data_IF_019107174896
#
_entry.id   IF_019107174896
#
_cell.length_a   1.000
_cell.length_b   1.000
_cell.length_c   1.000
_cell.angle_alpha   90.00
_cell.angle_beta   90.00
_cell.angle_gamma   90.00
#
_symmetry.space_group_name_H-M   'P 1'
#
loop_
_entity.id
_entity.type
_entity.pdbx_description
1 polymer ?
#
# COMPACT_ATOMS: atom_id res chain seq x y z
N UNK A 1 24.59 7.89 -7.41
CA UNK A 1 23.79 6.95 -6.62
C UNK A 1 23.16 6.60 -5.84
N UNK A 2 22.81 6.66 -4.43
CA UNK A 2 22.68 5.71 -3.34
C UNK A 2 21.82 4.90 -3.50
N UNK A 3 21.58 3.79 -3.97
CA UNK A 3 20.63 2.57 -4.08
C UNK A 3 20.89 1.61 -2.95
N UNK A 4 21.24 2.45 -1.75
CA UNK A 4 20.94 1.65 -0.32
C UNK A 4 19.87 2.09 0.06
N UNK A 5 19.47 3.68 -0.27
CA UNK A 5 18.37 4.19 0.36
C UNK A 5 16.56 3.39 -0.37
N UNK A 6 16.87 3.57 -1.50
CA UNK A 6 16.32 2.83 -1.82
C UNK A 6 15.51 1.36 -1.88
N UNK A 7 16.54 0.71 -1.79
CA UNK A 7 16.48 -0.48 -1.43
C UNK A 7 15.47 -0.87 0.09
N UNK A 8 16.10 -0.23 1.03
CA UNK A 8 15.35 0.19 2.28
C UNK A 8 13.78 0.50 2.36
N UNK A 9 13.07 1.89 1.85
CA UNK A 9 12.13 1.91 1.35
C UNK A 9 11.12 0.79 0.95
N UNK A 10 11.70 0.16 -0.32
CA UNK A 10 11.00 -0.66 -1.21
C UNK A 10 10.29 -1.79 -0.17
N UNK A 11 11.63 -2.52 0.49
CA UNK A 11 11.48 -3.61 2.01
C UNK A 11 10.68 -3.57 2.22
N UNK A 12 10.65 -2.25 3.12
CA UNK A 12 9.71 -1.98 4.31
C UNK A 12 8.20 -1.59 3.88
N UNK A 13 7.73 -1.05 2.68
CA UNK A 13 6.64 -0.71 2.23
C UNK A 13 6.38 -2.49 1.62
N UNK A 14 6.74 -3.39 1.14
CA UNK A 14 5.87 -4.69 0.83
C UNK A 14 5.83 -5.17 1.92
N UNK A 15 6.89 -4.96 3.41
CA UNK A 15 6.27 -6.43 3.97
C UNK A 15 5.24 -6.13 5.07
N UNK A 16 4.81 -4.17 5.01
CA UNK A 16 3.52 -4.12 5.80
C UNK A 16 2.52 -4.53 5.26
N UNK A 17 2.70 -3.93 4.13
CA UNK A 17 0.86 -4.29 3.17
C UNK A 17 0.54 -5.72 3.02
N UNK A 18 1.40 -6.56 2.82
CA UNK A 18 0.84 -7.64 2.76
C UNK A 18 0.14 -8.40 3.61
N UNK A 19 0.34 -7.99 5.16
CA UNK A 19 0.05 -8.44 5.99
C UNK A 19 -1.74 -8.25 6.30
N UNK A 20 -1.77 -7.12 6.14
CA UNK A 20 -3.12 -6.21 6.00
C UNK A 20 -4.11 -6.90 5.06
N UNK A 21 -3.64 -6.93 3.54
CA UNK A 21 -4.43 -7.24 2.02
C UNK A 21 -4.75 -8.80 1.99
N UNK A 22 -3.76 -9.45 2.65
CA UNK A 22 -4.18 -11.16 2.73
C UNK A 22 -4.91 -11.53 3.11
N UNK A 23 -5.16 -10.97 4.37
CA UNK A 23 -6.66 -11.27 5.49
C UNK A 23 -7.84 -10.51 4.71
N UNK A 24 -8.18 -9.43 4.01
CA UNK A 24 -9.45 -9.16 3.31
C UNK A 24 -9.51 -9.59 1.75
N UNK A 25 -8.52 -9.79 1.19
CA UNK A 25 -8.59 -10.93 -0.49
C UNK A 25 -9.04 -11.94 -0.07
N UNK A 26 -10.36 -12.75 -0.03
CA UNK A 26 -10.42 -14.24 -0.38
C UNK A 26 -10.69 -14.12 -1.55
N UNK A 27 -10.16 -13.83 -2.41
CA UNK A 27 -9.80 -13.89 -3.74
C UNK A 27 -8.02 -14.60 -3.44
N UNK A 28 -8.29 -15.98 -3.85
CA UNK A 28 -6.72 -16.39 -3.99
C UNK A 28 -6.10 -15.93 -5.14
N UNK A 29 -4.97 -15.04 -4.90
CA UNK A 29 -3.98 -14.40 -5.56
C UNK A 29 -2.99 -15.70 -6.04
N UNK A 30 -3.26 -15.95 -7.42
CA UNK A 30 -2.11 -16.46 -7.92
C UNK A 30 -0.94 -15.14 -8.80
N UNK A 31 -0.22 -15.28 -7.65
CA UNK A 31 0.94 -14.16 -7.29
C UNK A 31 1.72 -14.18 -8.87
N UNK A 32 1.97 -15.50 -9.45
CA UNK A 32 2.49 -15.21 -10.75
C UNK A 32 2.13 -14.78 -12.22
N UNK A 33 1.35 -14.10 -12.05
CA UNK A 33 0.39 -13.68 -13.07
C UNK A 33 0.02 -11.95 -13.16
N UNK A 34 1.32 -11.19 -11.58
CA UNK A 34 1.25 -9.65 -11.45
C UNK A 34 2.31 -8.62 -12.08
N UNK A 35 1.90 -7.91 -12.85
CA UNK A 35 2.86 -6.58 -13.49
C UNK A 35 2.76 -5.67 -12.30
N UNK A 36 3.71 -4.74 -12.23
CA UNK A 36 3.81 -4.05 -11.32
C UNK A 36 4.14 -3.03 -11.65
N UNK A 37 3.51 -1.70 -11.76
CA UNK A 37 3.98 -0.13 -12.45
C UNK A 37 4.53 0.77 -11.17
N UNK A 38 5.56 1.45 -11.39
CA UNK A 38 5.93 2.24 -9.85
C UNK A 38 6.02 3.40 -10.61
N UNK A 39 5.85 4.35 -9.54
CA UNK A 39 5.21 5.93 -9.97
C UNK A 39 6.50 6.40 -8.53
N UNK A 40 7.26 6.96 -9.34
CA UNK A 40 8.34 7.99 -9.12
C UNK A 40 8.18 9.58 -9.53
N UNK A 41 8.45 10.25 -7.70
CA UNK A 41 8.66 11.60 -8.26
C UNK A 41 9.99 11.95 -6.79
N UNK A 42 10.84 13.12 -7.36
CA UNK A 42 12.03 13.56 -6.86
C UNK A 42 12.56 12.40 -6.04
N UNK A 43 12.71 11.11 -6.46
CA UNK A 43 13.43 9.99 -5.99
C UNK A 43 12.68 9.38 -4.70
N UNK A 44 11.25 9.87 -4.62
CA UNK A 44 10.65 9.16 -4.18
C UNK A 44 9.60 8.15 -4.67
N UNK A 45 8.92 7.04 -3.98
CA UNK A 45 7.95 5.94 -5.07
C UNK A 45 6.69 6.25 -4.28
N UNK A 46 5.94 7.11 -5.03
CA UNK A 46 4.98 7.92 -4.38
C UNK A 46 3.72 7.36 -4.78
N UNK A 47 3.87 5.87 -5.67
CA UNK A 47 2.38 5.26 -5.90
C UNK A 47 3.10 3.83 -7.01
N UNK A 48 1.82 3.06 -6.82
CA UNK A 48 2.23 1.57 -7.58
C UNK A 48 0.64 1.09 -8.23
N UNK A 49 0.91 0.76 -9.20
CA UNK A 49 -0.17 0.48 -9.90
C UNK A 49 -0.08 -1.39 -10.39
N UNK A 50 -0.98 -2.35 -9.80
CA UNK A 50 -0.81 -3.74 -9.88
C UNK A 50 -1.52 -4.46 -11.06
N UNK A 51 -1.32 -4.98 -12.25
CA UNK A 51 -1.96 -5.28 -13.44
C UNK A 51 -2.35 -6.85 -13.11
N UNK A 52 -3.30 -7.29 -13.22
CA UNK A 52 -3.20 -8.72 -13.45
C UNK A 52 -2.89 -9.19 -15.15
N UNK A 53 -2.42 -9.87 -15.36
CA UNK A 53 -1.80 -10.31 -16.63
C UNK A 53 -3.09 -11.45 -16.93
N UNK A 54 -3.44 -11.44 -18.55
CA UNK A 54 -4.12 -12.74 -18.77
C UNK A 54 -3.74 -12.99 -20.29
N UNK A 55 -2.33 -13.83 -20.97
CA UNK A 55 -1.52 -13.59 -22.32
C UNK A 55 -1.04 -12.74 -21.72
N UNK A 56 -1.41 -12.06 -22.94
CA UNK A 56 -0.41 -10.83 -23.48
C UNK A 56 -1.55 -9.47 -23.20
N UNK A 57 -2.85 -10.02 -22.37
CA UNK A 57 -3.81 -8.80 -22.20
C UNK A 57 -3.12 -7.94 -20.41
N UNK A 58 -2.60 -7.10 -20.35
CA UNK A 58 -3.12 -6.30 -18.76
C UNK A 58 -4.58 -5.72 -18.29
N UNK A 59 -5.23 -6.09 -16.93
CA UNK A 59 -6.15 -5.35 -16.42
C UNK A 59 -5.70 -4.82 -14.96
N UNK A 60 -6.12 -3.77 -14.75
CA UNK A 60 -6.20 -2.77 -13.68
C UNK A 60 -6.55 -3.76 -12.60
N UNK A 61 -5.64 -3.39 -11.40
CA UNK A 61 -5.92 -4.67 -9.83
C UNK A 61 -6.17 -3.44 -8.94
N UNK A 62 -5.27 -3.52 -8.52
CA UNK A 62 -4.74 -2.86 -7.22
C UNK A 62 -3.92 -1.49 -7.47
N UNK A 63 -4.04 -0.28 -6.77
CA UNK A 63 -3.16 1.29 -6.75
C UNK A 63 -2.74 0.92 -5.05
N UNK A 64 -1.41 1.37 -4.87
CA UNK A 64 -1.34 1.97 -3.60
C UNK A 64 -0.81 3.81 -3.88
N UNK A 65 -1.08 4.02 -3.10
CA UNK A 65 -0.59 5.93 -3.13
C UNK A 65 -0.28 5.85 -1.73
N UNK A 66 1.22 6.84 -1.69
CA UNK A 66 2.03 7.23 -0.51
C UNK A 66 2.02 8.19 -0.29
N UNK A 67 1.99 8.75 0.75
CA UNK A 67 1.97 10.06 1.18
C UNK A 67 3.22 10.16 2.06
N UNK A 68 3.81 11.05 2.49
CA UNK A 68 5.23 11.55 2.90
C UNK A 68 5.59 12.72 3.99
N UNK A 69 5.68 12.59 5.08
CA UNK A 69 6.35 13.88 5.95
C UNK A 69 7.66 14.60 5.55
N UNK A 70 7.88 15.66 6.47
CA UNK A 70 8.43 16.26 5.97
C UNK A 70 10.53 15.91 5.90
N UNK A 71 10.56 15.08 6.40
CA UNK A 71 11.41 13.61 6.66
C UNK A 71 11.62 12.63 5.67
N UNK A 72 10.76 12.81 4.67
CA UNK A 72 10.59 11.55 3.34
C UNK A 72 10.24 10.13 4.31
N UNK A 73 9.13 10.43 5.52
CA UNK A 73 8.90 8.69 6.08
C UNK A 73 7.26 8.87 5.31
N UNK A 74 7.36 7.15 5.34
CA UNK A 74 5.74 6.91 4.79
C UNK A 74 4.83 7.77 5.68
N UNK A 75 3.79 8.10 5.71
CA UNK A 75 2.99 8.52 6.69
C UNK A 75 1.55 8.16 6.30
N UNK A 76 0.94 7.64 5.25
CA UNK A 76 -0.30 7.27 4.31
C UNK A 76 0.23 6.10 3.81
N UNK A 77 -0.75 4.93 3.36
CA UNK A 77 -0.23 4.41 1.85
C UNK A 77 -2.37 4.38 1.73
N UNK A 78 -2.51 4.90 0.79
CA UNK A 78 -4.04 4.98 0.31
C UNK A 78 -3.95 3.36 -0.58
N UNK A 79 -4.97 2.67 -0.02
CA UNK A 79 -4.89 1.42 -1.17
C UNK A 79 -6.44 1.82 -1.93
N UNK A 80 -5.99 1.09 -2.83
CA UNK A 80 -7.50 1.80 -4.30
C UNK A 80 -7.66 0.35 -5.05
N UNK A 81 -9.07 -0.31 -4.99
CA UNK A 81 -9.31 -1.74 -5.77
C UNK A 81 -9.99 -0.91 -7.21
N UNK A 82 -9.43 -1.44 -8.18
CA UNK A 82 -10.13 -1.50 -9.51
C UNK A 82 -11.37 -2.02 -9.61
N UNK A 83 -12.24 -1.22 -9.77
CA UNK A 83 -13.96 -1.78 -9.91
C UNK A 83 -14.09 -1.42 -11.66
N UNK A 84 -13.98 -3.03 -12.11
CA UNK A 84 -14.26 -3.82 -13.46
C UNK A 84 -15.82 -2.93 -14.10
N UNK A 85 -16.91 -3.15 -13.51
CA UNK A 85 -18.19 -2.80 -14.05
C UNK A 85 -18.18 -1.16 -14.07
N UNK A 86 -17.92 -0.60 -13.20
CA UNK A 86 -17.70 1.39 -13.08
C UNK A 86 -16.38 1.41 -13.87
N UNK A 87 -15.21 0.88 -14.35
CA UNK A 87 -14.16 1.41 -14.97
C UNK A 87 -13.64 2.12 -14.16
N UNK A 88 -13.21 2.05 -13.25
CA UNK A 88 -13.16 3.15 -12.29
C UNK A 88 -11.84 2.74 -10.90
N UNK A 89 -11.46 3.32 -10.09
CA UNK A 89 -10.74 2.81 -8.63
C UNK A 89 -11.49 3.61 -7.53
N UNK A 90 -11.70 2.19 -6.69
CA UNK A 90 -12.32 2.61 -6.00
C UNK A 90 -11.39 2.42 -4.47
N UNK A 91 -11.66 3.17 -3.76
CA UNK A 91 -11.03 3.32 -2.15
C UNK A 91 -11.43 2.16 -1.56
N UNK A 92 -10.58 1.39 -0.96
CA UNK A 92 -10.20 -0.11 -0.14
C UNK A 92 -9.86 0.41 1.44
N UNK A 93 -8.81 0.45 1.11
CA UNK A 93 -7.84 0.73 3.04
C UNK A 93 -6.90 1.72 2.88
N UNK A 94 -6.85 2.15 4.07
CA UNK A 94 -5.38 3.27 4.32
C UNK A 94 -5.03 2.79 5.35
N UNK A 95 -3.38 2.70 5.27
CA UNK A 95 -2.67 2.31 6.57
C UNK A 95 -2.02 3.40 7.22
N UNK A 96 -1.96 3.95 8.28
CA UNK A 96 -1.27 5.30 8.87
C UNK A 96 -0.45 5.00 9.61
N UNK A 97 0.93 5.62 9.21
CA UNK A 97 2.50 5.29 10.30
C UNK A 97 2.85 6.23 11.02
N UNK A 98 2.56 5.91 11.95
CA UNK A 98 3.15 6.98 13.40
C UNK A 98 5.04 6.34 13.81
N UNK A 99 5.56 7.52 13.80
CA UNK A 99 7.15 7.43 14.46
C UNK A 99 7.52 7.78 15.56
N UNK A 100 7.73 6.93 16.57
CA UNK A 100 8.35 7.17 17.91
C UNK A 100 9.90 6.94 17.95
N UNK A 101 10.61 7.33 17.45
CA UNK A 101 12.27 7.09 17.36
C UNK A 101 12.47 5.75 16.31
N UNK A 102 12.88 4.39 16.45
CA UNK A 102 12.81 3.27 16.18
C UNK A 102 11.31 2.79 16.36
N UNK A 103 10.61 2.93 16.61
CA UNK A 103 9.22 2.51 16.95
C UNK A 103 8.60 2.96 15.74
N UNK A 104 7.86 1.92 15.17
CA UNK A 104 6.65 2.38 14.00
C UNK A 104 5.37 1.68 14.94
N UNK A 105 4.44 2.37 14.60
CA UNK A 105 3.44 2.22 14.68
C UNK A 105 2.14 2.52 13.52
N UNK A 106 1.11 1.40 13.29
CA UNK A 106 0.80 1.29 11.96
C UNK A 106 -1.12 1.06 12.86
N UNK A 107 -1.78 1.85 12.10
CA UNK A 107 -3.35 1.86 12.03
C UNK A 107 -3.96 1.50 10.54
N UNK A 108 -5.27 0.56 10.59
CA UNK A 108 -5.21 0.02 9.17
C UNK A 108 -6.79 0.59 9.44
N UNK A 109 -7.20 1.04 8.34
CA UNK A 109 -8.47 1.20 7.83
C UNK A 109 -9.57 0.85 6.98
N UNK A 110 -10.56 0.60 6.69
CA UNK A 110 -10.99 0.36 5.98
C UNK A 110 -12.33 1.31 5.49
N UNK A 111 -12.60 1.39 3.97
CA UNK A 111 -13.71 2.46 3.38
C UNK A 111 -14.99 1.97 3.60
N UNK A 112 -15.46 2.74 4.18
CA UNK A 112 -17.23 2.42 4.67
C UNK A 112 -17.73 3.56 3.81
N UNK A 113 -18.34 2.80 2.22
CA UNK A 113 -19.26 3.82 1.48
C UNK A 113 -20.54 4.37 1.56
N UNK A 114 -20.98 3.84 2.61
CA UNK A 114 -22.31 4.27 3.08
C UNK A 114 -22.31 6.02 3.94
N UNK A 115 -20.68 5.17 4.73
CA UNK A 115 -20.52 6.82 5.76
C UNK A 115 -19.60 7.81 5.25
N UNK A 116 -19.31 7.36 3.96
CA UNK A 116 -18.13 8.03 3.08
C UNK A 116 -17.11 8.44 3.77
N UNK A 117 -16.60 7.41 4.62
CA UNK A 117 -15.29 7.94 5.82
C UNK A 117 -14.90 6.48 5.64
N UNK A 118 -13.07 6.61 6.59
CA UNK A 118 -12.41 5.48 7.09
C UNK A 118 -12.48 5.17 8.14
N UNK A 119 -13.04 3.66 8.28
CA UNK A 119 -13.11 3.02 10.06
C UNK A 119 -12.43 2.46 10.15
N UNK A 120 -11.82 2.19 11.00
CA UNK A 120 -10.40 1.87 11.81
C UNK A 120 -10.80 0.38 12.11
N UNK A 121 -9.45 -0.23 12.11
CA UNK A 121 -10.03 -1.83 11.89
C UNK A 121 -8.50 -2.37 13.31
N UNK A 122 -9.17 -2.27 14.12
CA UNK A 122 -7.99 -2.39 15.25
C UNK A 122 -7.21 -4.07 15.38
N UNK A 123 -8.28 -5.13 14.74
CA UNK A 123 -7.54 -6.02 14.71
C UNK A 123 -6.25 -6.20 14.27
N UNK A 124 -6.39 -5.04 13.00
CA UNK A 124 -5.33 -5.15 12.23
C UNK A 124 -3.57 -3.93 11.66
N UNK A 125 -4.32 -3.22 13.37
CA UNK A 125 -3.28 -2.62 14.01
C UNK A 125 -2.28 -3.62 14.65
N UNK A 126 -0.58 -2.97 14.10
CA UNK A 126 0.51 -3.39 14.85
C UNK A 126 1.43 -2.25 14.85
N UNK A 127 2.63 -2.60 15.68
CA UNK A 127 3.48 -2.00 16.26
C UNK A 127 4.44 -2.72 16.40
N UNK A 128 6.14 -2.16 15.43
CA UNK A 128 7.45 -3.15 15.15
C UNK A 128 8.56 -1.74 15.35
N UNK A 129 9.73 -2.30 15.58
CA UNK A 129 11.05 -1.28 15.73
C UNK A 129 11.49 -2.05 14.40
N UNK A 130 11.84 -0.80 13.67
CA UNK A 130 12.77 -0.12 12.66
C UNK A 130 14.10 0.03 13.07
N UNK A 131 14.83 -0.72 13.25
CA UNK A 131 16.17 -0.70 13.52
C UNK A 131 17.39 0.31 12.67
N UNK A 132 16.41 0.93 11.01
CA UNK A 132 16.87 1.20 10.57
C UNK A 132 16.69 2.83 10.12
N UNK A 133 15.72 3.08 11.21
CA UNK A 133 15.07 4.74 11.47
C UNK A 133 15.66 5.28 12.52
#
# INVERSE_FOLDING_TARGET
MRMKSFYRVLVLTILVTCTAFSAFAKQSVNTNNIVYNFEERNGLLVGQTLYKQEGKALSHYIRYNYTYDQNNKIVENNIQMWNKDKKQWDKSLSVRYEYNGQNVSTQCYKWDANKNSYKLLPKYNTSFIDPNL
#
